data_IF_881943168899
#
_entry.id   IF_881943168899
#
_cell.length_a   1.000
_cell.length_b   1.000
_cell.length_c   1.000
_cell.angle_alpha   90.00
_cell.angle_beta   90.00
_cell.angle_gamma   90.00
#
_symmetry.space_group_name_H-M   'P 1'
#
loop_
_entity.id
_entity.type
_entity.pdbx_description
1 polymer ?
#
# COMPACT_ATOMS: atom_id res chain seq x y z
N UNK A 1 -8.65 -2.71 31.81
CA UNK A 1 -7.63 -3.50 30.25
C UNK A 1 -8.17 -2.69 28.87
N UNK A 2 -9.40 -3.36 28.28
CA UNK A 2 -9.33 -2.95 27.09
C UNK A 2 -9.98 -1.64 26.87
N UNK A 3 -10.48 -0.72 27.32
CA UNK A 3 -10.25 0.21 27.41
C UNK A 3 -9.56 1.44 26.97
N UNK A 4 -8.18 1.33 28.52
CA UNK A 4 -7.32 1.59 28.41
C UNK A 4 -5.96 1.43 27.31
N UNK A 5 -5.88 0.51 26.90
CA UNK A 5 -5.37 0.08 25.60
C UNK A 5 -5.88 0.71 24.57
N UNK A 6 -7.07 0.78 24.35
CA UNK A 6 -7.83 1.74 23.24
C UNK A 6 -7.04 3.12 23.59
N UNK A 7 -7.46 3.53 24.43
CA UNK A 7 -7.23 4.97 24.37
C UNK A 7 -5.57 5.58 24.64
N UNK A 8 -4.56 4.40 24.97
CA UNK A 8 -3.49 4.89 24.97
C UNK A 8 -3.02 4.51 23.13
N UNK A 9 -3.20 3.99 22.60
CA UNK A 9 -3.21 3.65 21.18
C UNK A 9 -3.88 4.86 20.28
N UNK A 10 -5.19 5.09 20.77
CA UNK A 10 -5.54 6.66 20.37
C UNK A 10 -4.89 7.59 20.41
N UNK A 11 -4.09 7.54 21.85
CA UNK A 11 -3.51 8.79 22.12
C UNK A 11 -1.80 8.76 21.60
N UNK A 12 -1.64 8.17 20.59
CA UNK A 12 -0.06 7.22 20.27
C UNK A 12 -0.18 7.08 18.77
N UNK A 13 -1.17 6.68 18.20
CA UNK A 13 -1.64 6.48 16.40
C UNK A 13 0.15 7.06 15.28
N UNK A 14 0.88 6.91 15.48
CA UNK A 14 2.45 6.93 14.59
C UNK A 14 1.67 6.02 13.51
N UNK A 15 1.92 6.76 12.13
CA UNK A 15 2.05 6.14 11.29
C UNK A 15 2.58 4.25 11.24
N UNK A 16 3.56 4.35 11.53
CA UNK A 16 4.98 3.18 12.06
C UNK A 16 4.02 1.98 12.80
N UNK A 17 3.14 2.77 13.98
CA UNK A 17 2.96 1.61 14.94
C UNK A 17 1.81 0.86 14.03
N UNK A 18 0.57 1.43 13.37
CA UNK A 18 -0.48 0.83 12.59
C UNK A 18 -0.36 0.32 11.35
N UNK A 19 0.92 0.00 10.30
CA UNK A 19 1.19 0.12 9.15
C UNK A 19 2.76 -0.87 9.49
N UNK A 20 3.29 -0.71 10.59
CA UNK A 20 4.72 -1.27 10.52
C UNK A 20 5.57 -0.17 10.41
N UNK A 21 6.95 -1.28 10.52
CA UNK A 21 8.36 -0.21 10.74
C UNK A 21 9.26 -0.37 10.16
N UNK A 22 8.82 -1.18 8.81
CA UNK A 22 9.61 -1.59 7.94
C UNK A 22 8.98 -0.37 6.49
N UNK A 23 10.24 0.39 5.82
CA UNK A 23 9.15 0.92 4.46
C UNK A 23 10.93 1.30 3.52
N UNK A 24 10.32 0.74 2.15
CA UNK A 24 11.70 0.37 1.21
C UNK A 24 11.00 2.73 0.14
N UNK A 25 11.44 3.51 0.25
CA UNK A 25 11.40 4.58 -0.11
C UNK A 25 11.76 4.49 -1.55
N UNK A 26 10.66 5.84 -2.18
CA UNK A 26 11.05 6.02 -3.98
C UNK A 26 10.79 7.35 -3.81
N UNK A 27 11.81 8.21 -5.31
CA UNK A 27 11.21 9.31 -5.11
C UNK A 27 10.10 9.38 -5.73
N UNK A 28 9.75 10.79 -5.34
CA UNK A 28 8.26 11.19 -6.49
C UNK A 28 7.96 10.95 -7.80
N UNK A 29 9.36 11.43 -8.41
CA UNK A 29 9.56 11.25 -10.36
C UNK A 29 9.45 9.63 -9.91
N UNK A 30 10.22 9.16 -9.27
CA UNK A 30 10.28 7.82 -9.62
C UNK A 30 8.14 7.05 -9.86
N UNK A 31 7.82 7.53 -8.60
CA UNK A 31 6.28 7.34 -8.36
C UNK A 31 5.57 8.16 -9.79
N UNK A 32 5.56 8.65 -10.22
CA UNK A 32 4.91 9.44 -11.80
C UNK A 32 5.54 8.48 -12.70
N UNK A 33 7.10 8.46 -12.75
CA UNK A 33 7.31 7.78 -13.82
C UNK A 33 6.17 6.30 -13.74
N UNK A 34 6.26 5.25 -13.23
CA UNK A 34 5.46 4.38 -12.93
C UNK A 34 3.54 4.71 -12.49
N UNK A 35 3.49 5.77 -13.25
CA UNK A 35 1.64 5.89 -12.95
C UNK A 35 1.32 5.51 -11.87
N UNK A 36 1.87 6.07 -10.62
CA UNK A 36 1.09 6.37 -9.36
C UNK A 36 0.53 7.78 -9.64
N UNK A 37 -0.96 7.27 -8.83
CA UNK A 37 -1.46 8.75 -8.89
C UNK A 37 -2.26 8.69 -7.12
N UNK A 38 -2.32 10.23 -6.89
CA UNK A 38 -2.42 10.55 -5.64
C UNK A 38 -4.14 9.75 -5.47
N UNK A 39 -4.58 9.54 -4.45
CA UNK A 39 -6.17 9.06 -3.86
C UNK A 39 -6.76 10.35 -4.03
N UNK A 40 -8.42 10.08 -4.30
CA UNK A 40 -9.57 10.78 -3.65
C UNK A 40 -10.04 10.63 -2.69
N UNK A 41 -10.16 11.03 -1.52
CA UNK A 41 -10.88 10.85 -0.10
C UNK A 41 -12.18 11.34 -0.33
N UNK A 42 -12.94 10.36 -0.22
CA UNK A 42 -14.48 10.88 -0.13
C UNK A 42 -14.92 10.46 1.24
N UNK A 43 -15.67 11.98 1.36
CA UNK A 43 -16.56 12.31 2.90
C UNK A 43 -17.70 10.91 2.90
N UNK A 44 -18.31 10.39 4.12
CA UNK A 44 -19.25 9.64 3.89
C UNK A 44 -20.25 9.53 4.37
N UNK A 45 -20.57 11.36 4.56
CA UNK A 45 -21.69 11.83 4.70
C UNK A 45 -22.24 12.10 3.78
N UNK A 46 -23.67 12.55 2.91
CA UNK A 46 -24.64 12.87 1.97
C UNK A 46 -24.47 14.37 1.56
N UNK A 47 -22.96 14.65 1.47
CA UNK A 47 -22.82 16.00 0.61
C UNK A 47 -22.68 15.76 -0.67
N UNK A 48 -23.54 16.50 -1.33
CA UNK A 48 -24.13 16.85 -3.40
C UNK A 48 -23.09 16.10 -3.72
N UNK A 49 -21.93 16.08 -3.54
CA UNK A 49 -20.77 14.94 -4.79
C UNK A 49 -20.81 14.00 -4.31
N UNK A 50 -21.20 13.77 -3.16
CA UNK A 50 -21.32 11.85 -2.72
C UNK A 50 -22.17 11.59 -3.46
N UNK A 51 -24.26 12.09 -3.12
CA UNK A 51 -25.25 11.67 -3.77
C UNK A 51 -24.96 12.04 -5.36
N UNK A 52 -24.14 12.78 -5.68
CA UNK A 52 -24.00 12.96 -7.21
C UNK A 52 -23.10 11.37 -7.90
N UNK A 53 -22.05 11.40 -7.36
CA UNK A 53 -21.49 10.38 -7.60
C UNK A 53 -22.38 8.80 -7.24
N UNK A 54 -22.55 8.52 -6.73
CA UNK A 54 -23.60 7.56 -5.71
C UNK A 54 -24.59 7.05 -7.51
N UNK A 55 -25.35 8.36 -7.42
CA UNK A 55 -26.40 8.44 -8.57
C UNK A 55 -25.93 7.92 -9.78
N UNK A 56 -24.55 8.46 -10.38
CA UNK A 56 -23.84 8.63 -11.26
C UNK A 56 -23.56 7.18 -11.47
N UNK A 57 -22.68 6.87 -10.71
CA UNK A 57 -22.42 5.43 -10.76
C UNK A 57 -23.30 4.19 -10.60
N UNK A 58 -24.94 4.33 -10.11
CA UNK A 58 -25.87 3.73 -10.21
C UNK A 58 -26.94 3.43 -11.31
N UNK A 59 -26.31 5.32 -12.33
CA UNK A 59 -26.75 4.79 -13.36
C UNK A 59 -26.33 4.48 -14.38
N UNK A 60 -25.43 4.30 -14.62
CA UNK A 60 -24.48 3.82 -15.45
C UNK A 60 -24.19 2.51 -15.59
N UNK A 61 -24.74 1.56 -14.35
CA UNK A 61 -24.68 0.32 -13.87
C UNK A 61 -26.07 0.02 -14.45
N UNK A 62 -26.85 0.61 -14.79
CA UNK A 62 -28.35 0.20 -15.42
C UNK A 62 -27.85 0.53 -16.95
N UNK A 63 -27.55 1.00 -17.26
CA UNK A 63 -27.14 1.46 -19.42
C UNK A 63 -26.64 0.41 -19.87
N UNK A 64 -27.27 -0.55 -20.53
CA UNK A 64 -26.83 -1.44 -21.09
C UNK A 64 -25.57 -1.33 -22.49
N UNK A 65 -25.71 0.18 -22.97
CA UNK A 65 -25.06 -0.11 -24.03
C UNK A 65 -23.48 0.97 -23.83
N UNK A 66 -23.29 1.02 -22.66
CA UNK A 66 -21.79 1.93 -22.40
C UNK A 66 -20.87 1.37 -23.34
N UNK A 67 -20.41 2.68 -23.78
CA UNK A 67 -18.69 2.25 -24.86
C UNK A 67 -17.90 1.97 -23.59
N UNK A 68 -16.91 1.21 -23.87
CA UNK A 68 -15.78 0.81 -23.50
C UNK A 68 -14.71 2.19 -22.65
N UNK A 69 -14.65 3.02 -23.07
CA UNK A 69 -13.86 4.33 -22.88
C UNK A 69 -14.76 5.08 -21.65
N UNK A 70 -15.88 4.94 -21.54
CA UNK A 70 -16.79 5.70 -20.20
C UNK A 70 -16.90 4.77 -19.53
N UNK A 71 -16.83 3.30 -19.44
CA UNK A 71 -16.43 2.13 -18.56
C UNK A 71 -15.60 2.37 -18.34
N UNK A 72 -14.43 2.67 -18.73
CA UNK A 72 -12.96 2.50 -18.27
C UNK A 72 -12.64 4.04 -17.63
N UNK A 73 -13.07 4.94 -17.91
CA UNK A 73 -13.05 6.07 -16.76
C UNK A 73 -13.65 6.12 -15.89
N UNK A 74 -15.13 5.06 -15.38
CA UNK A 74 -15.57 4.89 -14.28
C UNK A 74 -14.80 4.13 -13.41
N UNK A 75 -14.11 3.09 -13.87
CA UNK A 75 -13.44 2.55 -13.35
C UNK A 75 -12.14 2.80 -12.50
N UNK A 76 -12.15 3.42 -13.38
CA UNK A 76 -10.19 4.03 -13.11
C UNK A 76 -10.80 5.47 -11.50
N UNK A 77 -11.73 5.95 -11.94
CA UNK A 77 -12.20 6.78 -11.01
C UNK A 77 -12.69 5.80 -9.74
N UNK A 78 -13.03 5.08 -9.61
CA UNK A 78 -13.48 4.06 -8.72
C UNK A 78 -12.37 3.51 -7.97
N UNK A 79 -11.26 3.18 -8.84
CA UNK A 79 -9.99 2.35 -8.58
C UNK A 79 -9.26 3.66 -7.06
N UNK A 80 -9.34 4.67 -7.65
CA UNK A 80 -8.51 6.07 -6.98
C UNK A 80 -9.49 6.51 -5.54
N UNK A 81 -10.54 5.70 -5.28
CA UNK A 81 -11.56 6.66 -3.98
C UNK A 81 -11.15 5.61 -3.23
N UNK A 82 -11.28 6.72 -1.92
CA UNK A 82 -11.03 5.61 -0.36
C UNK A 82 -12.08 6.75 0.27
N UNK A 83 -12.59 6.29 1.21
CA UNK A 83 -13.21 6.69 2.44
C UNK A 83 -12.75 7.72 3.14
N UNK A 84 -12.82 8.56 3.45
CA UNK A 84 -12.36 9.68 3.92
C UNK A 84 -11.99 9.84 5.73
N UNK A 85 -12.88 8.71 6.40
CA UNK A 85 -12.35 8.05 7.88
C UNK A 85 -12.91 6.33 7.25
N UNK A 86 -13.04 5.60 8.42
CA UNK A 86 -13.56 4.30 8.76
C UNK A 86 -12.69 3.45 10.03
N UNK A 87 -13.22 1.98 9.79
CA UNK A 87 -13.16 1.57 10.51
C UNK A 87 -11.73 0.45 10.03
N UNK A 88 -10.41 0.61 10.95
CA UNK A 88 -9.49 -0.56 10.20
C UNK A 88 -8.88 -1.29 11.77
N UNK A 89 -8.59 -2.50 11.11
CA UNK A 89 -8.73 -3.75 12.29
C UNK A 89 -6.61 -4.13 12.13
N UNK A 90 -6.27 -4.32 13.20
CA UNK A 90 -5.40 -4.06 13.64
C UNK A 90 -4.93 -5.55 14.73
N UNK A 91 -4.32 -6.24 14.28
CA UNK A 91 -3.52 -7.45 15.28
C UNK A 91 -2.29 -6.50 16.36
N UNK A 92 -2.74 -6.39 17.60
CA UNK A 92 -1.70 -6.10 18.29
C UNK A 92 -0.88 -7.09 18.95
N UNK A 93 0.30 -7.22 19.35
CA UNK A 93 1.05 -7.96 20.43
C UNK A 93 0.57 -7.55 21.55
N UNK A 94 0.06 -8.55 22.36
CA UNK A 94 -0.47 -8.37 23.60
C UNK A 94 -0.08 -9.72 24.33
N UNK A 95 1.21 -9.83 25.41
CA UNK A 95 1.84 -11.14 25.86
C UNK A 95 1.96 -11.63 24.58
N UNK A 96 2.06 -12.82 24.84
CA UNK A 96 2.45 -14.15 23.67
C UNK A 96 1.25 -14.35 22.88
N UNK A 97 0.28 -13.47 22.43
CA UNK A 97 -0.58 -13.43 21.16
C UNK A 97 -1.06 -12.19 20.69
N UNK A 98 -1.96 -12.21 19.79
CA UNK A 98 -2.39 -11.75 19.28
C UNK A 98 -4.04 -10.74 19.12
N UNK A 99 -3.89 -9.78 19.82
CA UNK A 99 -5.55 -9.19 19.94
C UNK A 99 -5.68 -8.68 18.95
N UNK A 100 -6.87 -8.89 18.46
CA UNK A 100 -7.13 -8.30 17.09
C UNK A 100 -7.91 -6.93 17.55
N UNK A 101 -7.89 -5.60 17.08
CA UNK A 101 -8.42 -4.02 17.49
C UNK A 101 -9.38 -3.50 16.30
N UNK A 102 -10.07 -2.77 16.51
CA UNK A 102 -10.29 -2.05 15.51
C UNK A 102 -10.31 -0.71 15.98
N UNK A 103 -9.45 0.00 15.11
CA UNK A 103 -9.13 1.68 14.58
C UNK A 103 -10.49 2.49 14.24
N UNK A 104 -10.90 3.08 14.56
CA UNK A 104 -11.11 4.42 13.65
C UNK A 104 -9.93 5.56 13.33
N UNK A 105 -10.44 5.84 11.97
CA UNK A 105 -8.94 6.49 10.99
C UNK A 105 -9.42 7.65 10.23
N UNK A 106 -8.94 8.68 10.25
CA UNK A 106 -8.91 9.66 9.09
C UNK A 106 -7.71 8.94 8.11
N UNK A 107 -7.83 8.36 6.84
CA UNK A 107 -7.39 7.96 5.95
C UNK A 107 -6.66 8.74 5.03
N UNK A 108 -7.06 10.01 4.91
CA UNK A 108 -6.53 11.52 4.48
C UNK A 108 -5.07 11.25 5.09
N UNK A 109 -4.98 11.06 6.32
CA UNK A 109 -3.43 11.40 7.00
C UNK A 109 -2.34 10.14 6.25
N UNK A 110 -2.83 9.42 5.74
CA UNK A 110 -2.04 8.88 5.20
C UNK A 110 -1.17 9.19 3.91
N UNK A 111 -1.89 10.21 3.01
CA UNK A 111 -1.31 11.33 1.39
C UNK A 111 -0.98 10.12 0.59
N UNK A 112 -2.03 8.81 0.63
CA UNK A 112 -1.68 7.25 -0.25
C UNK A 112 -1.20 7.67 -1.59
N UNK A 113 -0.34 7.53 -2.40
CA UNK A 113 -0.19 7.05 -4.00
C UNK A 113 -0.72 5.90 -4.13
N UNK A 114 -1.03 5.50 -5.42
CA UNK A 114 -1.68 3.69 -5.41
C UNK A 114 -1.25 4.03 -7.17
N UNK A 115 -0.72 3.00 -7.33
CA UNK A 115 -0.82 2.04 -8.14
C UNK A 115 -1.96 0.93 -8.80
N UNK A 116 -2.24 1.36 -9.96
CA UNK A 116 -3.67 0.47 -10.52
C UNK A 116 -2.90 0.06 -11.87
N UNK A 117 -2.96 -1.20 -12.24
CA UNK A 117 -2.62 -1.65 -13.47
C UNK A 117 -4.04 -1.02 -14.63
N UNK A 118 -2.84 -0.77 -15.73
CA UNK A 118 -3.69 -0.32 -16.76
C UNK A 118 -4.59 -1.35 -17.55
N UNK A 119 -5.58 -0.93 -17.84
CA UNK A 119 -6.85 -2.25 -18.50
C UNK A 119 -6.17 -3.30 -19.26
N UNK A 120 -5.14 -3.07 -19.71
CA UNK A 120 -4.08 -4.10 -20.84
C UNK A 120 -3.41 -4.73 -20.02
N UNK A 121 -2.51 -4.49 -19.06
CA UNK A 121 -1.82 -5.33 -18.22
C UNK A 121 -2.96 -5.88 -17.34
N UNK A 122 -4.14 -5.46 -16.59
CA UNK A 122 -5.02 -6.50 -16.05
C UNK A 122 -5.46 -7.37 -16.78
N UNK A 123 -5.70 -7.16 -18.26
CA UNK A 123 -6.51 -8.24 -19.25
C UNK A 123 -5.26 -9.15 -19.38
N UNK A 124 -3.72 -8.76 -20.02
CA UNK A 124 -2.80 -9.68 -19.85
C UNK A 124 -2.82 -10.16 -18.72
N UNK A 125 -2.72 -10.38 -17.06
CA UNK A 125 -2.51 -11.19 -16.49
C UNK A 125 -3.75 -11.69 -15.58
N UNK A 126 -5.03 -11.20 -16.52
CA UNK A 126 -6.48 -11.66 -16.12
C UNK A 126 -6.43 -11.39 -14.60
N UNK A 127 -6.34 -10.11 -14.01
CA UNK A 127 -6.49 -9.17 -12.63
C UNK A 127 -7.19 -8.58 -12.98
N UNK A 128 -8.33 -8.32 -11.57
CA UNK A 128 -9.58 -7.58 -11.62
C UNK A 128 -8.99 -6.37 -11.04
N UNK A 129 -9.19 -5.12 -11.67
CA UNK A 129 -8.67 -3.60 -11.04
C UNK A 129 -9.33 -3.25 -10.17
N UNK A 130 -10.79 -3.43 -9.63
CA UNK A 130 -11.83 -3.61 -8.70
C UNK A 130 -12.54 -4.46 -8.22
N UNK A 131 -12.63 -5.13 -6.68
CA UNK A 131 -13.47 -5.79 -6.01
C UNK A 131 -14.13 -5.26 -5.29
N UNK A 132 -15.36 -5.42 -5.57
CA UNK A 132 -16.28 -4.88 -4.51
C UNK A 132 -17.45 -6.24 -3.49
N UNK A 133 -17.59 -5.55 -2.59
CA UNK A 133 -17.75 -6.29 -1.89
C UNK A 133 -17.38 -7.67 -1.30
N UNK A 134 -15.73 -7.81 -1.44
CA UNK A 134 -14.96 -8.75 -0.98
C UNK A 134 -14.88 -9.20 0.48
N UNK A 135 -15.89 -9.88 1.33
CA UNK A 135 -15.69 -10.18 2.79
C UNK A 135 -14.61 -11.36 3.07
N UNK A 136 -14.57 -12.08 2.19
CA UNK A 136 -13.59 -13.41 2.83
C UNK A 136 -12.42 -13.48 2.34
N UNK A 137 -11.43 -13.18 3.64
CA UNK A 137 -10.38 -13.47 3.69
C UNK A 137 -9.58 -14.67 2.91
N UNK A 138 -10.12 -15.71 2.53
CA UNK A 138 -9.79 -16.74 2.10
C UNK A 138 -9.44 -16.32 0.23
N UNK A 139 -10.36 -15.32 0.06
CA UNK A 139 -10.53 -15.06 -1.01
C UNK A 139 -9.26 -13.80 -1.45
N UNK A 140 -9.03 -13.08 -0.60
CA UNK A 140 -7.79 -12.30 -0.23
C UNK A 140 -6.77 -12.94 -0.48
N UNK A 141 -6.52 -13.89 0.33
CA UNK A 141 -5.10 -14.62 0.74
C UNK A 141 -4.86 -15.47 -0.84
N UNK A 142 -5.52 -15.81 -1.02
CA UNK A 142 -5.63 -16.62 -2.35
C UNK A 142 -5.46 -15.74 -4.23
N UNK A 143 -5.88 -14.70 -3.69
CA UNK A 143 -5.64 -13.62 -4.86
C UNK A 143 -4.14 -12.56 -4.44
N UNK A 144 -3.53 -12.67 -3.64
CA UNK A 144 -2.09 -12.43 -2.94
C UNK A 144 -1.18 -13.49 -3.56
N UNK A 145 -1.27 -14.51 -3.55
CA UNK A 145 -0.90 -15.76 -3.48
C UNK A 145 -0.92 -15.87 -5.41
N UNK A 146 -1.69 -15.18 -5.48
CA UNK A 146 -1.68 -15.25 -7.11
C UNK A 146 -0.58 -14.57 -7.71
N UNK A 147 -1.19 -13.40 -7.26
CA UNK A 147 -0.18 -12.21 -7.49
C UNK A 147 1.73 -12.29 -7.40
N UNK A 148 1.64 -12.59 -6.56
CA UNK A 148 3.05 -12.81 -6.23
C UNK A 148 3.72 -14.32 -6.95
N UNK A 149 2.86 -15.10 -7.63
CA UNK A 149 3.72 -15.86 -8.32
C UNK A 149 4.74 -15.28 -9.62
N UNK A 150 5.78 -15.77 -9.83
CA UNK A 150 6.71 -14.90 -11.02
C UNK A 150 6.40 -15.06 -12.43
N UNK A 151 5.34 -15.16 -12.83
CA UNK A 151 4.14 -15.01 -13.88
C UNK A 151 3.39 -13.09 -14.03
N UNK A 152 3.59 -12.96 -12.59
CA UNK A 152 2.87 -11.83 -12.46
C UNK A 152 3.84 -10.57 -12.29
N UNK A 153 5.00 -10.41 -11.79
CA UNK A 153 6.10 -9.47 -12.07
C UNK A 153 5.89 -8.43 -12.61
N UNK A 154 5.56 -8.95 -14.29
CA UNK A 154 5.29 -7.46 -14.97
C UNK A 154 4.15 -6.92 -14.54
N UNK A 155 3.08 -7.30 -13.91
CA UNK A 155 1.70 -6.60 -13.42
C UNK A 155 2.15 -5.72 -12.14
N UNK A 156 3.01 -5.79 -11.79
CA UNK A 156 3.57 -4.70 -10.58
C UNK A 156 4.70 -3.95 -10.92
N UNK A 157 5.34 -3.40 -9.77
CA UNK A 157 6.29 -2.06 -9.92
C UNK A 157 7.36 -2.68 -10.18
N UNK A 158 8.04 -2.59 -11.07
CA UNK A 158 9.57 -3.39 -11.43
C UNK A 158 10.29 -1.74 -11.10
N UNK A 159 11.00 -2.32 -9.98
CA UNK A 159 12.72 -1.07 -10.04
C UNK A 159 13.57 -1.51 -9.85
N UNK A 160 14.47 -0.98 -9.58
CA UNK A 160 16.33 -1.22 -9.40
C UNK A 160 16.54 -0.72 -8.24
N UNK A 161 17.60 -1.37 -7.84
CA UNK A 161 18.24 -0.94 -6.74
C UNK A 161 18.71 0.21 -6.29
N UNK A 162 19.12 1.11 -7.58
CA UNK A 162 19.71 2.38 -7.72
C UNK A 162 18.47 3.42 -7.41
N UNK A 163 17.37 2.59 -7.95
CA UNK A 163 15.91 3.66 -7.46
C UNK A 163 15.47 3.78 -6.01
N UNK A 164 15.72 2.99 -5.06
CA UNK A 164 15.36 3.28 -3.79
C UNK A 164 16.52 4.36 -3.22
N UNK A 165 15.71 5.24 -2.86
CA UNK A 165 16.46 6.28 -1.53
C UNK A 165 16.43 5.97 -0.33
N UNK A 166 15.55 5.20 0.34
CA UNK A 166 16.13 4.42 1.43
C UNK A 166 15.44 3.45 1.73
N UNK A 167 16.20 2.66 2.66
CA UNK A 167 15.69 1.61 3.47
C UNK A 167 15.39 1.23 4.84
N UNK A 168 13.80 1.51 5.16
CA UNK A 168 13.85 2.14 6.54
C UNK A 168 13.64 0.53 7.38
N UNK A 169 14.32 0.45 8.59
CA UNK A 169 13.73 -0.59 9.48
C UNK A 169 14.03 -0.11 10.87
N UNK A 170 13.46 -0.74 12.04
CA UNK A 170 13.14 -0.24 13.16
C UNK A 170 14.16 0.32 14.24
N UNK A 171 15.57 -0.58 14.20
CA UNK A 171 16.65 -0.16 15.01
C UNK A 171 17.83 -0.71 14.30
N UNK A 172 18.94 -0.66 14.99
CA UNK A 172 20.25 -0.89 14.52
C UNK A 172 20.43 -2.63 14.82
N UNK A 173 19.88 -3.74 15.20
CA UNK A 173 19.85 -4.95 15.55
C UNK A 173 18.91 -5.77 14.44
N UNK A 174 18.02 -4.90 13.51
CA UNK A 174 17.11 -5.26 12.52
C UNK A 174 18.36 -4.86 11.18
N UNK A 175 18.96 -3.42 11.17
CA UNK A 175 19.65 -2.61 9.70
C UNK A 175 21.08 -4.12 9.83
N UNK A 176 21.16 -4.52 10.78
CA UNK A 176 22.42 -5.43 11.17
C UNK A 176 21.95 -7.03 9.79
N UNK A 177 20.75 -7.33 10.22
CA UNK A 177 20.15 -8.33 9.89
C UNK A 177 20.05 -8.05 8.17
N UNK A 178 19.36 -6.70 8.06
CA UNK A 178 19.20 -6.47 6.39
C UNK A 178 20.70 -6.46 6.10
N UNK A 179 21.56 -6.23 6.14
CA UNK A 179 22.96 -5.34 5.44
C UNK A 179 23.22 -7.44 5.27
N UNK A 180 23.28 -8.21 6.22
CA UNK A 180 23.69 -9.89 5.97
C UNK A 180 22.73 -10.18 5.02
N UNK A 181 21.67 -10.01 4.91
CA UNK A 181 20.58 -10.74 3.79
C UNK A 181 20.98 -10.01 2.65
N UNK A 182 21.15 -8.51 2.41
CA UNK A 182 21.77 -7.72 1.02
C UNK A 182 22.89 -8.18 1.00
N UNK A 183 23.81 -8.54 1.28
CA UNK A 183 25.07 -9.98 0.69
C UNK A 183 24.81 -10.80 0.22
N UNK A 184 24.19 -11.66 0.85
CA UNK A 184 23.33 -12.65 0.47
C UNK A 184 22.43 -12.72 -1.02
N UNK A 185 22.19 -11.54 -1.31
CA UNK A 185 21.04 -11.23 -2.38
C UNK A 185 21.53 -10.85 -3.77
N UNK A 186 22.60 -9.80 -3.10
CA UNK A 186 23.91 -9.86 -4.16
C UNK A 186 24.86 -10.61 -4.82
N UNK A 187 25.13 -11.59 -3.63
CA UNK A 187 26.01 -12.58 -3.83
C UNK A 187 25.48 -13.15 -4.80
N UNK A 188 24.03 -13.92 -5.35
CA UNK A 188 22.81 -14.22 -6.05
C UNK A 188 22.68 -13.74 -6.87
N UNK A 189 23.37 -12.16 -7.67
CA UNK A 189 22.46 -11.49 -8.60
C UNK A 189 23.36 -10.72 -9.63
N UNK A 190 23.98 -11.43 -10.85
CA UNK A 190 25.20 -12.02 -11.79
C UNK A 190 25.08 -9.99 -12.11
N UNK A 191 23.99 -9.25 -12.15
CA UNK A 191 24.23 -7.84 -13.21
C UNK A 191 24.30 -6.71 -12.14
N UNK A 192 24.57 -7.10 -10.37
CA UNK A 192 25.16 -6.15 -9.47
C UNK A 192 26.34 -6.41 -9.21
N UNK A 193 27.17 -5.29 -8.40
CA UNK A 193 28.20 -5.33 -8.00
C UNK A 193 28.34 -4.69 -6.30
N UNK A 194 29.71 -5.37 -6.34
CA UNK A 194 30.44 -5.24 -4.30
C UNK A 194 29.79 -3.54 -4.30
N UNK A 195 29.99 -2.45 -5.64
CA UNK A 195 29.80 -1.08 -5.39
C UNK A 195 28.17 -0.49 -5.11
N UNK A 196 27.29 -1.46 -5.78
CA UNK A 196 25.96 -1.57 -5.71
C UNK A 196 25.31 -2.06 -4.67
N UNK A 197 25.96 -2.89 -4.19
CA UNK A 197 25.49 -3.45 -3.17
C UNK A 197 25.70 -2.06 -1.74
N UNK A 198 27.02 -1.75 -1.49
CA UNK A 198 27.54 -0.79 -0.83
C UNK A 198 27.05 0.44 -0.58
N UNK A 199 26.35 1.15 -1.96
CA UNK A 199 25.47 1.73 -1.94
C UNK A 199 24.05 1.87 -1.48
N UNK A 200 23.46 0.70 -1.49
CA UNK A 200 22.29 0.02 -1.36
C UNK A 200 22.34 0.37 0.51
N UNK A 201 23.52 -0.26 0.83
CA UNK A 201 23.64 -0.39 2.93
C UNK A 201 24.05 1.16 3.05
N UNK A 202 24.57 1.96 2.75
CA UNK A 202 24.32 3.27 2.97
C UNK A 202 23.17 3.90 2.92
N UNK A 203 21.89 3.86 2.03
CA UNK A 203 20.89 4.37 2.33
C UNK A 203 19.89 3.51 3.33
N UNK A 204 20.25 2.70 4.50
CA UNK A 204 19.59 2.35 5.39
C UNK A 204 19.90 3.19 6.26
N UNK A 205 18.29 3.85 7.10
CA UNK A 205 18.02 4.52 7.72
C UNK A 205 17.23 3.33 9.27
N UNK A 206 17.41 3.80 10.44
CA UNK A 206 16.24 3.55 11.31
C UNK A 206 15.33 4.33 11.72
N UNK A 207 14.13 3.92 12.38
CA UNK A 207 13.01 4.65 12.70
C UNK A 207 13.47 5.07 14.33
N UNK A 208 14.20 4.47 15.00
CA UNK A 208 14.91 5.07 15.93
C UNK A 208 16.14 5.74 16.16
N UNK A 209 16.21 6.49 14.75
CA UNK A 209 16.95 7.55 14.52
C UNK A 209 16.19 8.75 14.26
N UNK A 210 15.34 8.36 13.56
CA UNK A 210 14.07 9.46 12.56
C UNK A 210 13.25 10.19 13.94
N UNK A 211 13.14 8.74 15.06
CA UNK A 211 11.78 9.46 16.01
C UNK A 211 12.85 10.46 17.25
N UNK A 212 14.12 10.34 17.08
CA UNK A 212 15.48 11.18 17.83
C UNK A 212 15.50 12.56 17.38
N UNK A 213 14.97 13.06 15.91
CA UNK A 213 15.38 14.22 15.22
C UNK A 213 13.98 14.82 15.16
N UNK A 214 12.82 14.77 16.03
CA UNK A 214 11.22 14.54 15.83
C UNK A 214 11.07 15.13 17.15
#
# INVERSE_FOLDING_TARGET
>A
MKKEIKQKIEAKNTHPKLYGEYAISFSKEWGKKHELEPIRYVQETESCVNATLSKGISALVKYDNLSDDVSEDYINRLCYLKPLHGKMEHNIPVEDDFQRITVWKNFNDEREWRYVPSASTAQKFSINRLYVNVPDQKIIDRLNDVISRPGYKNAGLPFDFSEIQYLIVPNNNTRIALIKELEDIFANIESYTAIDRDLLISKIITLSEIEKDW
#
